data_IF_025451039249
#
_entry.id   IF_025451039249
#
_cell.length_a   1.000
_cell.length_b   1.000
_cell.length_c   1.000
_cell.angle_alpha   90.00
_cell.angle_beta   90.00
_cell.angle_gamma   90.00
#
_symmetry.space_group_name_H-M   'P 1'
#
loop_
_entity.id
_entity.type
_entity.pdbx_description
1 polymer ?
#
# COMPACT_ATOMS: atom_id res chain seq x y z
N UNK A 1 -0.89 0.30 -40.54
CA UNK A 1 0.00 1.35 -39.81
C UNK A 1 0.15 0.96 -38.46
N UNK A 2 1.41 0.20 -37.70
CA UNK A 2 1.58 -0.45 -36.36
C UNK A 2 1.00 0.16 -35.11
N UNK A 3 0.07 -0.83 -34.99
CA UNK A 3 0.22 -1.02 -33.30
C UNK A 3 1.09 -1.44 -32.46
N UNK A 4 1.47 -0.11 -31.76
CA UNK A 4 2.89 -0.16 -31.37
C UNK A 4 2.02 0.36 -29.91
N UNK A 5 1.80 -1.50 -29.55
CA UNK A 5 1.76 -2.52 -28.62
C UNK A 5 2.77 -1.97 -27.57
N UNK A 6 3.09 -1.32 -26.40
CA UNK A 6 3.59 -0.27 -25.13
C UNK A 6 3.87 -1.64 -24.43
N UNK A 7 5.01 -2.22 -24.69
CA UNK A 7 5.82 -3.11 -23.52
C UNK A 7 5.60 -2.46 -22.49
N UNK A 8 4.86 -3.03 -21.41
CA UNK A 8 4.75 -2.60 -20.21
C UNK A 8 6.34 -2.41 -19.53
N UNK A 9 6.29 -1.39 -19.42
CA UNK A 9 7.63 -1.23 -18.68
C UNK A 9 8.06 -1.99 -17.48
N UNK A 10 9.13 -3.21 -17.58
CA UNK A 10 9.38 -3.78 -16.60
C UNK A 10 9.45 -3.27 -14.62
N UNK A 11 9.71 -2.01 -14.73
CA UNK A 11 9.58 -1.61 -13.55
C UNK A 11 8.13 -0.55 -12.82
N UNK A 12 7.08 -0.57 -13.88
CA UNK A 12 5.92 0.22 -13.33
C UNK A 12 5.41 -0.87 -12.38
N UNK A 13 5.36 -0.46 -10.96
CA UNK A 13 4.37 -1.00 -10.43
C UNK A 13 3.01 -0.42 -10.41
N UNK A 14 2.16 -2.24 -10.45
CA UNK A 14 0.54 -1.53 -10.58
C UNK A 14 -0.05 -2.54 -9.34
N UNK A 15 -1.00 -2.64 -9.56
CA UNK A 15 -1.66 -3.45 -8.40
C UNK A 15 -1.69 -4.86 -8.99
N UNK A 16 -2.27 -5.03 -9.96
CA UNK A 16 -2.06 -6.53 -10.63
C UNK A 16 -0.54 -7.17 -9.83
N UNK A 17 0.42 -6.11 -10.73
CA UNK A 17 2.08 -7.04 -10.58
C UNK A 17 2.04 -7.02 -8.99
N UNK A 18 1.27 -6.27 -8.02
CA UNK A 18 1.86 -6.16 -6.60
C UNK A 18 1.22 -7.53 -6.10
N UNK A 19 -0.10 -7.52 -6.71
CA UNK A 19 -0.59 -8.56 -6.31
C UNK A 19 -0.29 -9.88 -6.60
N UNK A 20 0.18 -10.35 -8.09
CA UNK A 20 1.18 -11.00 -8.38
C UNK A 20 2.56 -11.40 -7.29
N UNK A 21 3.00 -10.50 -7.03
CA UNK A 21 4.07 -10.45 -6.41
C UNK A 21 3.97 -10.84 -4.95
N UNK A 22 2.89 -10.36 -4.24
CA UNK A 22 2.10 -10.80 -3.25
C UNK A 22 2.16 -12.26 -3.25
N UNK A 23 1.05 -13.15 -4.14
CA UNK A 23 0.73 -14.18 -4.12
C UNK A 23 1.86 -15.64 -4.46
N UNK A 24 3.23 -14.85 -5.04
CA UNK A 24 4.40 -15.81 -5.23
C UNK A 24 5.17 -15.96 -3.44
N UNK A 25 5.25 -14.68 -3.42
CA UNK A 25 5.95 -14.76 -1.78
C UNK A 25 5.02 -15.14 -0.73
N UNK A 26 3.95 -14.78 -0.80
CA UNK A 26 3.38 -15.87 0.01
C UNK A 26 3.06 -17.32 -0.11
N UNK A 27 3.20 -17.79 -1.13
CA UNK A 27 3.51 -19.39 -1.24
C UNK A 27 4.61 -19.58 -0.90
N UNK A 28 5.89 -18.68 -0.70
CA UNK A 28 7.55 -19.51 -0.11
C UNK A 28 6.92 -18.81 1.46
N UNK A 29 6.38 -17.58 2.01
CA UNK A 29 6.75 -17.77 3.48
C UNK A 29 5.54 -18.27 4.05
N UNK A 30 4.76 -19.07 3.93
CA UNK A 30 3.51 -19.60 4.55
C UNK A 30 3.06 -20.57 3.88
N UNK A 31 3.78 -21.69 3.51
CA UNK A 31 3.73 -22.77 2.63
C UNK A 31 2.45 -23.57 3.28
N UNK A 32 2.82 -23.83 4.23
CA UNK A 32 1.22 -24.25 5.38
C UNK A 32 -0.03 -23.32 5.38
N UNK A 33 -0.34 -22.23 4.68
CA UNK A 33 -1.12 -21.40 4.51
C UNK A 33 -2.18 -21.03 6.22
N UNK A 34 -0.71 -20.71 7.18
CA UNK A 34 -1.85 -21.22 8.49
C UNK A 34 -1.93 -19.10 8.88
N UNK A 35 -1.47 -18.39 8.30
CA UNK A 35 -1.57 -17.06 8.02
C UNK A 35 -3.26 -16.80 8.02
N UNK A 36 -3.84 -16.12 9.27
CA UNK A 36 -5.33 -15.75 9.38
C UNK A 36 -5.41 -14.45 9.20
N UNK A 37 -6.95 -13.83 8.53
CA UNK A 37 -6.94 -12.63 8.27
C UNK A 37 -7.00 -11.30 9.47
N UNK A 38 -7.15 -12.32 10.63
CA UNK A 38 -6.95 -11.40 11.96
C UNK A 38 -5.30 -11.18 12.19
N UNK A 39 -4.43 -12.04 11.69
CA UNK A 39 -3.09 -11.89 11.66
C UNK A 39 -2.56 -10.74 10.38
N UNK A 40 -3.25 -10.46 9.43
CA UNK A 40 -2.94 -9.50 8.15
C UNK A 40 -3.34 -8.08 9.17
N UNK A 41 -4.87 -8.46 9.83
CA UNK A 41 -5.21 -6.92 10.26
C UNK A 41 -4.00 -6.20 10.97
N UNK A 42 -3.59 -7.34 12.48
CA UNK A 42 -2.60 -6.85 13.12
C UNK A 42 -1.14 -6.15 12.36
N UNK A 43 -0.78 -7.22 11.28
CA UNK A 43 0.36 -6.51 10.82
C UNK A 43 0.35 -5.66 10.03
N UNK A 44 -1.12 -4.67 9.27
CA UNK A 44 -1.53 -3.89 8.87
C UNK A 44 -1.03 -2.62 9.50
N UNK A 45 -2.04 -2.93 11.19
CA UNK A 45 -1.80 -2.17 12.03
C UNK A 45 -0.37 -1.57 12.68
N UNK A 46 0.35 -2.80 12.45
CA UNK A 46 1.96 -2.39 12.94
C UNK A 46 2.55 -1.36 11.93
N UNK A 47 2.52 -2.11 10.54
CA UNK A 47 3.05 -0.95 9.80
C UNK A 47 2.73 0.47 9.78
N UNK A 48 0.89 0.67 9.73
CA UNK A 48 0.18 1.97 10.08
C UNK A 48 1.24 2.39 11.35
N UNK A 49 1.43 2.33 12.60
CA UNK A 49 2.11 2.82 13.32
C UNK A 49 3.36 2.56 13.81
N UNK A 50 3.94 1.82 12.81
CA UNK A 50 5.48 2.55 12.70
C UNK A 50 5.75 3.78 11.39
N UNK A 51 4.76 4.09 10.20
CA UNK A 51 4.47 5.22 10.00
C UNK A 51 4.12 6.25 10.89
N UNK A 52 3.66 6.16 11.38
CA UNK A 52 3.07 6.94 12.75
C UNK A 52 4.26 7.28 13.67
N UNK A 53 4.77 6.67 13.82
CA UNK A 53 6.44 6.58 14.68
C UNK A 53 7.15 7.37 13.94
N UNK A 54 7.13 7.26 12.72
CA UNK A 54 8.38 8.56 11.52
C UNK A 54 7.53 9.36 11.00
N UNK A 55 6.64 9.74 11.39
CA UNK A 55 5.69 11.04 11.13
C UNK A 55 6.04 11.61 12.41
N UNK A 56 5.78 11.27 13.51
CA UNK A 56 5.96 11.85 14.72
C UNK A 56 7.54 12.24 15.15
N UNK A 57 8.52 11.37 14.20
CA UNK A 57 9.87 11.86 14.44
C UNK A 57 10.44 13.15 13.55
N UNK A 58 9.54 13.04 12.28
CA UNK A 58 9.92 13.78 11.43
C UNK A 58 9.29 15.59 11.64
N UNK A 59 7.99 15.63 12.49
CA UNK A 59 7.67 16.86 13.40
C UNK A 59 7.94 17.48 14.41
N UNK A 60 8.72 16.00 15.04
CA UNK A 60 9.43 16.26 16.23
C UNK A 60 10.79 17.67 16.18
N UNK A 61 10.82 17.24 14.73
CA UNK A 61 12.67 17.71 14.48
C UNK A 61 11.71 19.33 14.01
N UNK A 62 10.88 19.36 12.95
CA UNK A 62 10.62 20.55 12.48
C UNK A 62 10.23 21.83 13.61
N UNK A 63 9.42 21.07 14.52
CA UNK A 63 9.28 21.90 16.06
C UNK A 63 10.10 21.95 17.18
N UNK A 64 11.83 21.45 16.70
CA UNK A 64 12.47 21.91 17.40
C UNK A 64 12.73 20.73 18.70
N UNK A 65 11.58 19.92 18.99
CA UNK A 65 11.56 19.29 20.24
C UNK A 65 13.01 17.82 20.51
N UNK A 66 13.00 17.57 21.62
CA UNK A 66 14.14 17.23 22.02
C UNK A 66 13.61 15.51 21.66
N UNK A 67 14.46 14.99 21.13
CA UNK A 67 14.38 13.37 20.72
C UNK A 67 15.06 12.64 19.44
N UNK A 68 14.57 11.22 19.33
CA UNK A 68 15.06 10.66 18.01
C UNK A 68 14.55 11.77 16.68
N UNK A 69 15.27 11.27 15.71
CA UNK A 69 15.20 11.34 14.09
C UNK A 69 14.71 10.65 13.07
N UNK A 70 14.00 11.21 12.41
CA UNK A 70 13.95 10.17 11.04
C UNK A 70 13.63 10.54 9.64
N UNK A 71 13.90 10.17 8.37
CA UNK A 71 13.63 10.54 7.35
C UNK A 71 12.74 10.50 6.52
N UNK A 72 12.52 11.27 5.55
CA UNK A 72 11.55 10.89 4.17
C UNK A 72 11.74 9.49 3.75
N UNK A 73 12.88 9.08 3.59
CA UNK A 73 12.83 7.27 3.26
C UNK A 73 12.46 6.63 4.00
N UNK A 74 12.92 6.66 5.26
CA UNK A 74 12.41 5.91 6.40
C UNK A 74 10.68 5.87 6.11
N UNK A 75 10.03 6.84 6.15
CA UNK A 75 8.80 7.06 5.78
C UNK A 75 8.09 6.78 4.51
N UNK A 76 8.89 6.45 3.77
CA UNK A 76 8.52 6.24 2.42
C UNK A 76 8.30 4.60 2.38
N UNK A 77 9.55 3.79 3.25
CA UNK A 77 9.31 1.96 3.64
C UNK A 77 8.01 1.87 4.04
N UNK A 78 7.83 2.58 5.43
CA UNK A 78 6.38 2.45 6.19
C UNK A 78 5.34 2.65 5.34
N UNK A 79 4.91 3.19 4.58
CA UNK A 79 4.18 3.54 3.68
C UNK A 79 4.00 2.83 2.56
N UNK A 80 5.26 2.13 2.06
CA UNK A 80 5.25 1.01 1.16
C UNK A 80 4.71 -0.79 1.89
N UNK A 81 5.10 -0.90 3.20
CA UNK A 81 4.36 -1.83 3.59
C UNK A 81 3.31 -1.81 3.96
N UNK A 82 2.99 -0.59 4.37
CA UNK A 82 1.08 -0.31 4.56
C UNK A 82 0.67 -0.98 2.93
N UNK A 83 1.09 -0.28 2.05
CA UNK A 83 -0.04 -0.55 0.45
C UNK A 83 0.69 -2.24 0.42
N UNK A 84 1.76 -2.76 1.00
CA UNK A 84 2.05 -4.47 0.94
C UNK A 84 0.81 -4.98 1.59
N UNK A 85 0.57 -4.20 2.73
CA UNK A 85 -0.14 -5.20 3.92
C UNK A 85 -1.56 -5.24 3.55
N UNK A 86 -2.25 -3.80 3.02
CA UNK A 86 -3.57 -3.60 2.05
C UNK A 86 -3.67 -4.45 1.54
N UNK A 87 -2.73 -4.98 0.35
CA UNK A 87 -3.11 -5.74 -0.59
C UNK A 87 -3.44 -7.36 -0.19
N UNK A 88 -2.54 -7.54 0.84
CA UNK A 88 -2.36 -8.97 1.45
C UNK A 88 -3.35 -9.45 2.04
N UNK A 89 -4.12 -8.12 2.62
CA UNK A 89 -5.47 -8.32 3.07
C UNK A 89 -6.69 -8.75 2.21
N UNK A 90 -6.62 -7.90 0.98
CA UNK A 90 -7.44 -7.74 0.01
C UNK A 90 -7.18 -9.20 -1.02
N UNK A 91 -6.06 -9.71 -0.74
CA UNK A 91 -5.92 -10.99 -1.65
C UNK A 91 -7.00 -12.07 -0.99
N UNK A 92 -6.07 -12.17 0.63
CA UNK A 92 -6.71 -13.20 1.65
C UNK A 92 -8.26 -13.17 1.48
N UNK A 93 -9.32 -11.91 1.24
CA UNK A 93 -10.51 -11.52 1.16
C UNK A 93 -11.01 -11.88 -0.08
N UNK A 94 -10.36 -11.91 -1.24
CA UNK A 94 -10.62 -12.24 -2.92
C UNK A 94 -11.08 -10.83 -2.86
N UNK A 95 -10.72 -9.50 -2.68
CA UNK A 95 -11.05 -8.13 -3.25
C UNK A 95 -10.27 -7.75 -4.25
N UNK A 96 -10.81 -7.60 -5.51
CA UNK A 96 -10.45 -6.54 -6.13
C UNK A 96 -10.04 -5.13 -5.98
N UNK A 97 -8.55 -5.12 -5.12
CA UNK A 97 -8.13 -3.82 -4.67
C UNK A 97 -8.20 -2.32 -5.71
N UNK A 98 -7.43 -2.72 -6.98
CA UNK A 98 -7.92 -1.92 -8.15
C UNK A 98 -9.20 -1.16 -8.26
N UNK A 99 -10.12 -1.87 -8.28
CA UNK A 99 -11.81 -1.40 -8.53
C UNK A 99 -12.21 -0.96 -7.46
N UNK A 100 -11.68 -1.34 -6.12
CA UNK A 100 -12.58 -0.73 -5.00
C UNK A 100 -11.54 0.92 -4.46
N UNK A 101 -10.31 0.91 -5.14
CA UNK A 101 -9.76 2.09 -5.06
C UNK A 101 -10.75 2.71 -5.92
N UNK A 102 -10.24 2.97 -7.08
CA UNK A 102 -11.05 3.72 -8.30
C UNK A 102 -12.34 3.66 -7.95
N UNK A 103 -13.25 2.96 -7.44
CA UNK A 103 -14.53 3.29 -7.39
C UNK A 103 -14.81 4.30 -6.15
N UNK A 104 -14.03 4.15 -5.31
CA UNK A 104 -13.50 5.09 -3.80
C UNK A 104 -13.76 6.87 -4.20
N UNK A 105 -12.19 6.37 -5.27
CA UNK A 105 -11.82 7.98 -5.29
C UNK A 105 -13.02 8.85 -6.05
N UNK A 106 -13.87 7.59 -7.46
CA UNK A 106 -15.09 8.87 -7.82
C UNK A 106 -15.80 9.06 -7.28
N UNK A 107 -16.33 8.57 -6.20
CA UNK A 107 -17.24 8.62 -4.89
C UNK A 107 -17.23 9.73 -4.55
N UNK A 108 -15.68 10.02 -4.14
CA UNK A 108 -15.51 10.92 -3.36
C UNK A 108 -15.41 12.45 -3.93
N UNK A 109 -15.51 12.15 -5.06
CA UNK A 109 -15.17 13.35 -5.91
C UNK A 109 -16.51 13.72 -7.08
N UNK A 110 -17.78 12.66 -6.93
CA UNK A 110 -18.90 12.71 -7.21
C UNK A 110 -19.30 13.76 -6.07
N UNK A 111 -19.12 13.01 -4.67
CA UNK A 111 -19.55 13.57 -3.44
C UNK A 111 -19.50 15.54 -3.26
N UNK A 112 -18.16 15.73 -3.77
CA UNK A 112 -17.58 17.25 -3.36
C UNK A 112 -17.98 17.67 -5.01
N UNK A 113 -18.61 17.39 -6.17
CA UNK A 113 -18.53 18.07 -7.05
C UNK A 113 -17.39 18.41 -8.50
N UNK A 114 -15.96 17.76 -7.52
CA UNK A 114 -14.40 17.72 -8.45
C UNK A 114 -14.63 16.85 -9.50
N UNK A 115 -13.60 17.55 -10.40
CA UNK A 115 -13.43 17.03 -12.02
C UNK A 115 -12.61 15.74 -12.14
N UNK A 116 -11.84 16.00 -11.25
CA UNK A 116 -10.56 14.58 -10.99
C UNK A 116 -11.21 13.07 -10.63
N UNK A 117 -11.31 12.21 -11.74
CA UNK A 117 -11.62 11.01 -11.48
C UNK A 117 -10.78 10.18 -11.98
N UNK A 118 -10.39 8.69 -11.19
CA UNK A 118 -9.58 7.81 -12.29
C UNK A 118 -10.60 7.02 -13.18
#
# INVERSE_FOLDING_TARGET
MSDSSHALNQNEITFERLRDSNQKRQDEWDSDNQISLSYRGNELAGEVGEACNIIKKLERERLGIRGSRADKTQLAEELADIIICVDLIAMHENIDLAQAVAKKFNATSEKYGLKSKF
#
